data_IF_050979674505
#
_entry.id   IF_050979674505
#
_cell.length_a   1.000
_cell.length_b   1.000
_cell.length_c   1.000
_cell.angle_alpha   90.00
_cell.angle_beta   90.00
_cell.angle_gamma   90.00
#
_symmetry.space_group_name_H-M   'P 1'
#
loop_
_entity.id
_entity.type
_entity.pdbx_description
1 polymer ?
#
# COMPACT_ATOMS: atom_id res chain seq x y z
N UNK A 1 -15.70 -49.73 23.20
CA UNK A 1 -15.36 -48.54 23.19
C UNK A 1 -14.24 -48.73 24.01
N UNK A 2 -13.24 -47.75 23.60
CA UNK A 2 -11.80 -47.78 24.40
C UNK A 2 -11.62 -46.37 24.69
N UNK A 3 -11.38 -46.02 26.34
CA UNK A 3 -10.35 -44.95 26.74
C UNK A 3 -10.03 -43.59 25.90
N UNK A 4 -10.03 -42.14 26.35
CA UNK A 4 -9.17 -42.01 27.78
C UNK A 4 -9.59 -40.35 27.80
N UNK A 5 -10.27 -39.43 28.93
CA UNK A 5 -9.32 -39.45 30.05
C UNK A 5 -8.36 -37.63 29.55
N UNK A 6 -9.27 -36.60 30.57
CA UNK A 6 -7.90 -35.87 31.47
C UNK A 6 -8.24 -34.05 30.41
N UNK A 7 -9.35 -33.87 31.10
CA UNK A 7 -9.07 -32.54 32.07
C UNK A 7 -8.03 -31.44 32.13
N UNK A 8 -8.09 -30.33 32.15
CA UNK A 8 -7.51 -28.73 31.77
C UNK A 8 -6.03 -28.35 32.37
N UNK A 9 -6.00 -27.00 31.67
CA UNK A 9 -5.34 -25.78 31.99
C UNK A 9 -3.95 -25.98 31.47
N UNK A 10 -3.21 -24.87 31.08
CA UNK A 10 -2.44 -23.80 31.29
C UNK A 10 -1.90 -23.25 30.52
N UNK A 11 -2.69 -21.69 30.25
CA UNK A 11 -1.81 -20.75 29.72
C UNK A 11 -0.30 -19.91 30.08
N UNK A 12 0.82 -20.24 29.38
CA UNK A 12 2.25 -19.13 29.55
C UNK A 12 1.90 -17.70 29.59
N UNK A 13 1.67 -17.37 30.73
CA UNK A 13 2.44 -15.96 30.85
C UNK A 13 3.55 -15.83 30.20
N UNK A 14 4.10 -14.09 29.16
CA UNK A 14 5.06 -13.78 28.95
C UNK A 14 4.86 -12.06 28.97
N UNK A 15 5.22 -11.76 30.36
CA UNK A 15 5.40 -10.44 30.71
C UNK A 15 6.93 -10.36 31.30
N UNK A 16 7.68 -9.29 29.97
CA UNK A 16 9.00 -9.27 30.41
C UNK A 16 8.73 -7.08 29.55
N UNK A 17 8.88 -7.10 31.11
CA UNK A 17 9.56 -5.68 31.36
C UNK A 17 10.73 -5.04 30.63
N UNK A 18 10.45 -3.77 30.32
CA UNK A 18 11.57 -2.95 30.30
C UNK A 18 12.52 -3.05 28.98
N UNK A 19 12.40 -2.04 28.04
CA UNK A 19 13.95 -1.00 27.83
C UNK A 19 13.33 0.69 27.74
N UNK A 20 13.37 1.27 28.73
CA UNK A 20 13.84 2.66 29.00
C UNK A 20 14.48 2.95 28.10
N UNK A 21 14.27 4.20 27.56
CA UNK A 21 15.12 5.37 27.26
C UNK A 21 16.50 5.38 27.05
N UNK A 22 16.89 6.98 26.45
CA UNK A 22 18.11 7.00 26.67
C UNK A 22 19.56 6.78 26.24
N UNK A 23 20.42 7.18 25.43
CA UNK A 23 20.43 8.22 24.71
C UNK A 23 22.09 8.40 24.12
N UNK A 24 22.04 8.55 22.93
CA UNK A 24 23.10 9.84 22.33
C UNK A 24 22.62 10.09 20.60
N UNK A 25 22.86 11.61 20.52
CA UNK A 25 22.73 12.00 19.34
C UNK A 25 24.05 12.58 18.46
N UNK A 26 24.23 11.25 18.03
CA UNK A 26 25.85 12.25 16.94
C UNK A 26 25.41 11.69 15.57
N UNK A 27 24.39 13.11 14.33
CA UNK A 27 25.03 13.29 13.48
C UNK A 27 25.50 12.12 12.30
N UNK A 28 24.16 11.67 11.45
CA UNK A 28 24.50 10.50 10.57
C UNK A 28 23.28 11.42 9.58
N UNK A 29 23.69 12.08 8.88
CA UNK A 29 22.66 13.13 7.94
C UNK A 29 22.32 12.21 6.87
N UNK A 30 21.37 11.57 7.30
CA UNK A 30 20.62 10.32 6.02
C UNK A 30 19.85 11.99 5.48
N UNK A 31 20.30 12.11 4.24
CA UNK A 31 19.33 12.94 3.32
C UNK A 31 18.25 12.19 3.08
N UNK A 32 17.14 12.78 3.90
CA UNK A 32 16.03 12.77 3.44
C UNK A 32 15.80 13.04 2.01
N UNK A 33 14.91 11.93 1.33
CA UNK A 33 14.91 12.20 -0.49
C UNK A 33 14.31 13.83 -0.36
N UNK A 34 15.07 14.68 -0.89
CA UNK A 34 14.81 16.47 -1.10
C UNK A 34 13.67 15.65 -1.69
N UNK A 35 12.59 15.85 -1.49
CA UNK A 35 11.34 15.54 -2.67
C UNK A 35 11.69 16.94 -3.85
N UNK A 36 12.11 17.03 -4.51
CA UNK A 36 12.89 17.64 -5.60
C UNK A 36 11.12 18.39 -6.01
N UNK A 37 11.00 19.80 -5.52
CA UNK A 37 9.54 20.01 -6.00
C UNK A 37 9.49 20.33 -7.90
N UNK A 38 9.24 19.53 -8.39
CA UNK A 38 9.94 20.02 -9.98
C UNK A 38 8.17 19.11 -10.48
N UNK A 39 7.44 19.89 -11.50
CA UNK A 39 6.92 20.01 -12.37
C UNK A 39 5.62 19.42 -12.24
N UNK A 40 4.38 19.98 -12.71
CA UNK A 40 2.89 19.58 -12.72
C UNK A 40 2.92 18.24 -13.12
N UNK A 41 3.85 17.48 -13.49
CA UNK A 41 3.80 16.46 -13.86
C UNK A 41 3.43 15.15 -12.98
N UNK A 42 2.34 14.69 -13.26
CA UNK A 42 2.09 13.41 -12.16
C UNK A 42 3.54 12.35 -12.13
N UNK A 43 3.68 12.47 -10.68
CA UNK A 43 4.71 11.09 -10.51
C UNK A 43 4.07 9.79 -11.01
N UNK A 44 5.01 9.13 -11.67
CA UNK A 44 4.97 7.46 -11.37
C UNK A 44 4.41 6.61 -10.64
N UNK A 45 4.75 7.62 -9.29
CA UNK A 45 4.54 6.61 -8.32
C UNK A 45 2.84 6.77 -8.59
N UNK A 46 2.61 8.21 -8.01
CA UNK A 46 0.96 8.97 -8.72
C UNK A 46 0.46 8.06 -9.41
N UNK A 47 0.92 8.02 -11.00
CA UNK A 47 0.13 7.00 -12.04
C UNK A 47 -0.23 5.87 -11.38
N UNK A 48 0.79 5.34 -10.54
CA UNK A 48 0.76 3.62 -10.61
C UNK A 48 -0.65 3.91 -9.55
N UNK A 49 -0.65 4.86 -8.89
CA UNK A 49 -1.83 5.14 -7.11
C UNK A 49 -3.33 4.88 -8.24
N UNK A 50 -3.16 5.90 -8.74
CA UNK A 50 -4.38 6.14 -10.02
C UNK A 50 -4.84 4.77 -10.80
N UNK A 51 -4.06 4.58 -11.44
CA UNK A 51 -4.24 3.08 -12.11
C UNK A 51 -4.67 2.37 -11.29
N UNK A 52 -4.54 1.75 -9.82
CA UNK A 52 -4.87 0.73 -9.15
C UNK A 52 -6.15 1.17 -8.36
N UNK A 53 -6.56 2.43 -8.31
CA UNK A 53 -7.47 2.62 -7.84
C UNK A 53 -8.83 2.74 -8.98
N UNK A 54 -8.54 3.22 -10.01
CA UNK A 54 -9.17 2.87 -11.23
C UNK A 54 -9.45 1.59 -11.57
N UNK A 55 -8.68 0.57 -11.47
CA UNK A 55 -8.90 -0.71 -11.80
C UNK A 55 -9.75 -1.38 -10.24
N UNK A 56 -9.97 -0.81 -9.16
CA UNK A 56 -10.48 -1.40 -8.40
C UNK A 56 -11.53 -0.99 -8.64
N UNK A 57 -12.05 -0.10 -8.86
CA UNK A 57 -13.24 0.59 -9.36
C UNK A 57 -14.22 -0.03 -10.30
N UNK A 58 -13.14 -0.41 -11.36
CA UNK A 58 -14.18 -0.60 -12.63
C UNK A 58 -13.97 -1.86 -11.93
N UNK A 59 -13.67 -2.77 -11.09
CA UNK A 59 -13.46 -3.99 -11.05
C UNK A 59 -14.65 -4.54 -10.38
N UNK A 60 -15.15 -3.11 -8.89
CA UNK A 60 -16.37 -2.82 -8.39
C UNK A 60 -17.60 -2.93 -9.14
N UNK A 61 -17.37 -1.76 -10.32
CA UNK A 61 -18.66 -1.70 -11.26
C UNK A 61 -19.48 -3.08 -11.77
N UNK A 62 -18.32 -3.75 -12.47
CA UNK A 62 -18.40 -5.57 -12.97
C UNK A 62 -18.77 -6.45 -12.15
N UNK A 63 -18.91 -6.09 -10.45
CA UNK A 63 -19.11 -6.94 -9.72
C UNK A 63 -18.10 -7.49 -9.37
N UNK A 64 -16.57 -7.30 -9.41
CA UNK A 64 -15.46 -7.86 -9.71
C UNK A 64 -15.42 -9.25 -10.15
N UNK A 65 -16.38 -9.22 -11.44
CA UNK A 65 -16.70 -10.14 -12.47
C UNK A 65 -15.41 -9.58 -13.95
N UNK A 66 -14.87 -10.66 -14.25
CA UNK A 66 -13.89 -10.83 -15.21
C UNK A 66 -12.33 -10.70 -15.00
N UNK A 67 -11.47 -10.61 -15.72
CA UNK A 67 -10.04 -11.19 -15.54
C UNK A 67 -9.43 -9.20 -14.88
N UNK A 68 -9.19 -9.31 -13.21
CA UNK A 68 -8.41 -8.65 -13.15
C UNK A 68 -7.56 -7.86 -13.98
N UNK A 69 -6.72 -8.38 -14.61
CA UNK A 69 -6.10 -8.06 -16.07
C UNK A 69 -6.16 -7.34 -16.79
N UNK A 70 -7.33 -7.46 -17.19
CA UNK A 70 -8.08 -6.57 -18.39
C UNK A 70 -8.60 -5.08 -17.29
N UNK A 71 -9.32 -5.44 -16.45
CA UNK A 71 -9.61 -4.29 -15.45
C UNK A 71 -8.47 -3.08 -15.35
N UNK A 72 -7.11 -3.82 -14.98
CA UNK A 72 -6.04 -2.56 -15.16
C UNK A 72 -5.79 -2.40 -16.42
N UNK A 73 -5.17 -3.08 -17.03
CA UNK A 73 -4.94 -2.92 -18.78
C UNK A 73 -5.95 -1.41 -18.72
N UNK A 74 -7.51 -1.52 -18.52
CA UNK A 74 -8.13 -0.54 -19.16
C UNK A 74 -7.94 0.50 -18.31
N UNK A 75 -7.42 0.37 -17.25
CA UNK A 75 -7.43 1.64 -16.02
C UNK A 75 -5.85 2.30 -16.47
N UNK A 76 -5.23 1.31 -17.33
CA UNK A 76 -3.83 1.80 -17.17
C UNK A 76 -3.84 2.92 -18.52
N UNK A 77 -4.97 2.56 -19.25
CA UNK A 77 -5.22 3.38 -20.74
C UNK A 77 -6.09 4.39 -19.97
N UNK A 78 -6.92 4.59 -19.44
CA UNK A 78 -7.49 5.78 -18.52
C UNK A 78 -6.83 7.13 -18.09
N UNK A 79 -6.46 6.38 -17.49
CA UNK A 79 -5.39 7.57 -16.51
C UNK A 79 -4.25 8.09 -17.17
N UNK A 80 -3.69 7.25 -18.43
CA UNK A 80 -2.72 8.10 -19.32
C UNK A 80 -3.46 8.69 -20.09
N UNK A 81 -4.90 8.85 -20.81
CA UNK A 81 -5.45 9.51 -21.32
C UNK A 81 -5.14 10.92 -20.69
N UNK A 82 -6.26 10.85 -19.36
CA UNK A 82 -6.34 11.46 -18.62
C UNK A 82 -5.40 12.82 -18.52
N UNK A 83 -3.91 11.71 -18.09
CA UNK A 83 -2.57 12.28 -17.58
C UNK A 83 -2.10 13.84 -19.06
N UNK A 84 -2.32 12.89 -19.82
CA UNK A 84 -2.01 13.50 -21.61
C UNK A 84 -3.19 14.82 -21.72
N UNK A 85 -4.21 14.61 -21.53
CA UNK A 85 -5.32 15.88 -21.88
C UNK A 85 -5.22 17.06 -20.82
N UNK A 86 -4.99 16.44 -19.76
CA UNK A 86 -4.32 17.85 -18.24
C UNK A 86 -3.37 18.36 -18.38
N UNK A 87 -2.28 17.29 -19.09
CA UNK A 87 -1.06 17.65 -18.96
C UNK A 87 -0.53 18.65 -20.22
N UNK A 88 -1.17 18.57 -21.34
CA UNK A 88 -1.67 19.63 -22.65
C UNK A 88 -2.66 21.26 -22.33
N UNK A 89 -3.33 21.05 -21.54
CA UNK A 89 -3.97 22.48 -21.14
C UNK A 89 -3.04 23.39 -20.86
N UNK A 90 -2.01 23.52 -20.72
CA UNK A 90 -0.94 24.62 -20.00
C UNK A 90 -0.14 25.31 -20.75
#
# INVERSE_FOLDING_TARGET
MKKSEAAPEKKPVIQEDALKNSSNPEVAKAKKPRRSKKSSEVSQEMRHQLIADAAYFRAEKFGHSGDPLDHWLMAEIEIDLMLKENGQKN
#
